data_IF_786939755228
#
_entry.id   IF_786939755228
#
_cell.length_a   1.000
_cell.length_b   1.000
_cell.length_c   1.000
_cell.angle_alpha   90.00
_cell.angle_beta   90.00
_cell.angle_gamma   90.00
#
_symmetry.space_group_name_H-M   'P 1'
#
loop_
_entity.id
_entity.type
_entity.pdbx_description
1 polymer ?
#
# COMPACT_ATOMS: atom_id res chain seq x y z
N UNK A 1 -10.13 12.89 -13.99
CA UNK A 1 -8.21 13.47 -13.91
C UNK A 1 -7.98 13.22 -12.44
N UNK A 2 -7.19 12.24 -11.73
CA UNK A 2 -6.55 12.13 -10.51
C UNK A 2 -4.68 12.28 -10.38
N UNK A 3 -4.72 12.72 -9.59
CA UNK A 3 -3.20 13.60 -9.84
C UNK A 3 -2.29 13.23 -8.37
N UNK A 4 -1.31 12.10 -8.65
CA UNK A 4 -0.24 11.76 -7.25
C UNK A 4 0.94 12.46 -7.59
N UNK A 5 1.12 13.48 -7.05
CA UNK A 5 2.40 13.89 -6.75
C UNK A 5 3.79 13.32 -6.38
N UNK A 6 3.12 12.59 -5.12
CA UNK A 6 4.53 11.58 -4.59
C UNK A 6 5.22 10.29 -5.58
N UNK A 7 4.12 9.74 -6.56
CA UNK A 7 4.56 8.93 -7.24
C UNK A 7 4.58 9.57 -8.69
N UNK A 8 3.96 11.30 -8.70
CA UNK A 8 3.99 11.75 -10.48
C UNK A 8 3.19 10.73 -11.60
N UNK A 9 2.25 10.38 -11.02
CA UNK A 9 1.30 9.36 -11.71
C UNK A 9 0.01 9.85 -11.85
N UNK A 10 -0.53 10.47 -12.95
CA UNK A 10 -1.81 10.64 -13.41
C UNK A 10 -2.95 10.01 -13.76
N UNK A 11 -3.93 9.59 -13.36
CA UNK A 11 -5.18 8.34 -14.18
C UNK A 11 -5.55 9.44 -14.70
N UNK A 12 -6.51 9.39 -15.74
CA UNK A 12 -7.49 9.91 -17.12
C UNK A 12 -7.96 8.96 -17.25
N UNK A 13 -9.44 9.02 -16.10
CA UNK A 13 -10.54 8.27 -16.46
C UNK A 13 -11.52 9.32 -18.38
N UNK A 14 -11.76 8.44 -18.82
CA UNK A 14 -12.30 8.48 -20.22
C UNK A 14 -13.83 7.46 -20.71
N UNK A 15 -14.36 8.09 -21.15
CA UNK A 15 -15.83 7.40 -21.44
C UNK A 15 -15.18 6.34 -23.06
N UNK A 16 -15.57 5.23 -22.10
CA UNK A 16 -15.24 3.73 -23.29
C UNK A 16 -14.91 4.00 -24.91
N UNK A 17 -15.47 4.62 -25.68
CA UNK A 17 -15.70 4.85 -26.75
C UNK A 17 -14.69 6.01 -27.26
N UNK A 18 -13.97 6.82 -26.39
CA UNK A 18 -13.19 7.80 -26.33
C UNK A 18 -11.58 6.75 -26.08
N UNK A 19 -11.26 5.98 -25.50
CA UNK A 19 -10.61 5.49 -25.23
C UNK A 19 -9.54 5.22 -26.18
N UNK A 20 -9.73 4.55 -26.65
CA UNK A 20 -8.85 4.17 -28.21
C UNK A 20 -8.09 5.82 -28.82
N UNK A 21 -8.88 6.78 -28.87
CA UNK A 21 -8.26 7.67 -28.93
C UNK A 21 -7.35 8.91 -28.15
N UNK A 22 -7.31 8.47 -27.13
CA UNK A 22 -7.11 9.26 -26.00
C UNK A 22 -5.02 8.33 -25.73
N UNK A 23 -5.48 6.88 -25.96
CA UNK A 23 -4.72 6.28 -26.37
C UNK A 23 -3.45 6.60 -26.97
N UNK A 24 -4.46 6.50 -28.43
CA UNK A 24 -3.67 6.82 -29.85
C UNK A 24 -2.68 5.53 -30.64
N UNK A 25 -3.34 5.44 -31.46
CA UNK A 25 -2.28 4.87 -32.45
C UNK A 25 -0.94 4.30 -31.45
N UNK A 26 -0.64 2.74 -31.06
CA UNK A 26 0.41 2.26 -30.18
C UNK A 26 1.03 2.60 -29.28
N UNK A 27 -0.06 3.50 -28.39
CA UNK A 27 -0.21 4.08 -27.15
C UNK A 27 0.15 5.80 -27.81
N UNK A 28 0.61 6.40 -28.82
CA UNK A 28 1.60 7.58 -29.27
C UNK A 28 0.84 8.97 -28.59
N UNK A 29 -0.31 8.76 -28.31
CA UNK A 29 -0.72 10.02 -27.34
C UNK A 29 -0.73 10.46 -26.10
N UNK A 30 -1.04 9.17 -25.18
CA UNK A 30 -0.36 9.34 -23.59
C UNK A 30 1.23 9.17 -23.84
N UNK A 31 1.95 8.71 -24.98
CA UNK A 31 3.31 8.64 -24.65
C UNK A 31 3.69 10.22 -24.51
N UNK A 32 3.26 10.65 -25.69
CA UNK A 32 3.52 12.25 -25.58
C UNK A 32 2.97 13.27 -24.67
N UNK A 33 1.72 12.55 -24.37
CA UNK A 33 1.40 13.47 -22.83
C UNK A 33 1.84 13.37 -21.88
N UNK A 34 2.54 12.40 -21.61
CA UNK A 34 3.75 11.53 -20.79
C UNK A 34 4.73 12.30 -20.46
N UNK A 35 5.75 12.58 -22.06
CA UNK A 35 7.03 12.97 -22.08
C UNK A 35 6.78 14.69 -22.25
N UNK A 36 5.43 15.45 -22.31
CA UNK A 36 5.77 16.55 -22.30
C UNK A 36 5.06 17.09 -20.77
N UNK A 37 4.21 16.51 -20.27
CA UNK A 37 4.18 16.59 -18.91
C UNK A 37 5.14 16.45 -17.89
N UNK A 38 5.71 15.54 -18.29
CA UNK A 38 6.86 14.67 -16.67
C UNK A 38 6.10 13.40 -15.88
N UNK A 39 4.66 13.62 -16.62
CA UNK A 39 3.74 12.78 -15.47
C UNK A 39 3.89 11.06 -16.23
N UNK A 40 4.09 10.19 -15.52
CA UNK A 40 3.10 8.92 -15.92
C UNK A 40 1.77 9.03 -15.29
N UNK A 41 1.12 8.49 -17.39
CA UNK A 41 0.13 8.85 -17.54
C UNK A 41 -0.95 7.34 -17.73
N UNK A 42 -2.12 6.94 -16.62
CA UNK A 42 -2.70 5.66 -16.91
C UNK A 42 -4.14 6.53 -17.46
N UNK A 43 -4.80 5.62 -18.05
CA UNK A 43 -6.24 6.04 -18.85
C UNK A 43 -6.84 4.97 -18.91
N UNK A 44 -7.82 5.31 -17.94
CA UNK A 44 -9.06 4.20 -17.55
C UNK A 44 -10.35 4.83 -18.45
N UNK A 45 -10.88 3.45 -18.66
CA UNK A 45 -12.76 3.83 -19.01
C UNK A 45 -13.25 3.93 -17.67
N UNK A 46 -14.52 4.31 -17.59
CA UNK A 46 -15.36 4.81 -16.39
C UNK A 46 -16.16 3.16 -16.47
N UNK A 47 -15.85 2.50 -17.23
CA UNK A 47 -16.54 1.05 -16.47
C UNK A 47 -15.06 0.47 -15.98
N UNK A 48 -13.87 0.42 -16.45
CA UNK A 48 -12.69 -0.06 -15.63
C UNK A 48 -12.69 0.53 -14.07
N UNK A 49 -12.75 1.78 -14.42
CA UNK A 49 -12.68 2.88 -12.77
C UNK A 49 -13.74 2.46 -11.55
N UNK A 50 -14.68 2.66 -12.50
CA UNK A 50 -16.04 2.17 -11.56
C UNK A 50 -15.74 0.43 -11.39
N UNK A 51 -15.09 -0.43 -11.75
CA UNK A 51 -15.51 -1.87 -11.61
C UNK A 51 -13.82 -1.75 -10.36
N UNK A 52 -12.96 -1.06 -10.50
CA UNK A 52 -12.20 -0.98 -9.63
C UNK A 52 -12.19 -0.72 -8.17
N UNK A 53 -12.74 0.60 -8.21
CA UNK A 53 -13.77 1.14 -6.62
C UNK A 53 -14.51 0.19 -6.13
N UNK A 54 -15.64 -0.34 -7.03
CA UNK A 54 -16.27 -1.83 -6.79
C UNK A 54 -15.39 -3.18 -5.82
N UNK A 55 -14.14 -3.17 -6.20
CA UNK A 55 -13.32 -4.15 -5.99
C UNK A 55 -12.56 -3.80 -4.86
N UNK A 56 -12.50 -2.52 -4.40
CA UNK A 56 -11.77 -1.84 -3.63
C UNK A 56 -12.78 -1.68 -2.61
N UNK A 57 -13.69 -1.13 -2.72
CA UNK A 57 -14.87 -0.81 -1.40
C UNK A 57 -15.13 -2.25 -0.75
N UNK A 58 -15.20 -2.98 -1.95
CA UNK A 58 -15.52 -4.65 -1.80
C UNK A 58 -14.44 -5.49 -0.46
N UNK A 59 -13.20 -5.20 -1.00
CA UNK A 59 -11.94 -5.67 -0.23
C UNK A 59 -11.79 -4.55 1.05
N UNK A 60 -12.03 -3.82 1.42
CA UNK A 60 -12.00 -2.99 2.37
C UNK A 60 -12.94 -3.30 3.43
N UNK A 61 -14.26 -3.45 3.35
CA UNK A 61 -15.45 -4.14 3.92
C UNK A 61 -15.17 -5.41 4.42
N UNK A 62 -14.86 -6.29 3.19
CA UNK A 62 -14.50 -7.97 3.69
C UNK A 62 -13.61 -8.09 4.89
N UNK A 63 -12.56 -6.77 4.87
CA UNK A 63 -11.34 -6.81 5.39
C UNK A 63 -11.82 -6.03 6.53
N UNK A 64 -12.78 -5.12 7.16
CA UNK A 64 -13.25 -4.71 8.04
C UNK A 64 -14.05 -6.21 8.93
N UNK A 65 -15.29 -6.91 8.32
CA UNK A 65 -15.71 -7.72 8.70
C UNK A 65 -15.35 -9.24 9.13
N UNK A 66 -13.86 -9.42 8.51
CA UNK A 66 -12.90 -10.39 9.05
C UNK A 66 -12.49 -9.87 10.36
N UNK A 67 -11.88 -8.96 10.42
CA UNK A 67 -10.50 -8.46 11.52
C UNK A 67 -11.61 -7.83 12.42
N UNK A 68 -12.75 -7.39 12.43
CA UNK A 68 -13.44 -6.34 13.82
C UNK A 68 -14.82 -7.55 14.09
N UNK A 69 -15.02 -8.55 13.03
CA UNK A 69 -16.55 -9.60 13.28
C UNK A 69 -17.69 -8.92 13.47
N UNK A 70 -18.08 -8.12 12.53
CA UNK A 70 -19.03 -7.39 12.23
C UNK A 70 -19.92 -7.50 10.80
N UNK A 71 -21.04 -7.02 10.72
CA UNK A 71 -21.67 -7.65 9.71
C UNK A 71 -21.57 -6.45 8.76
N UNK A 72 -22.23 -7.03 7.23
CA UNK A 72 -21.98 -5.95 5.96
C UNK A 72 -22.29 -4.50 5.93
N UNK A 73 -23.45 -4.28 6.99
CA UNK A 73 -23.95 -2.75 6.97
C UNK A 73 -22.95 -2.02 7.55
N UNK A 74 -22.36 -2.44 8.81
CA UNK A 74 -21.40 -1.37 9.88
C UNK A 74 -20.10 -1.45 8.92
N UNK A 75 -19.73 -2.39 7.81
CA UNK A 75 -18.86 -2.30 7.64
C UNK A 75 -18.47 -1.03 5.86
N UNK A 76 -19.96 -1.94 5.44
CA UNK A 76 -19.80 -0.36 4.02
C UNK A 76 -20.51 0.92 4.79
N UNK A 77 -20.69 0.99 5.75
CA UNK A 77 -21.13 2.13 6.60
C UNK A 77 -19.23 3.22 7.13
N UNK A 78 -18.69 2.39 7.54
CA UNK A 78 -16.83 2.68 7.57
C UNK A 78 -16.56 3.04 6.38
N UNK A 79 -16.78 2.04 5.35
CA UNK A 79 -15.51 2.39 4.03
C UNK A 79 -16.66 3.85 3.21
N UNK A 80 -17.83 3.71 3.45
CA UNK A 80 -18.02 5.46 2.83
C UNK A 80 -18.22 6.29 3.92
N UNK A 81 -18.05 6.27 5.06
CA UNK A 81 -17.09 7.23 5.79
C UNK A 81 -15.89 7.82 5.63
N UNK A 82 -15.46 6.61 4.87
CA UNK A 82 -13.46 7.00 4.21
C UNK A 82 -12.46 6.50 5.49
N UNK A 83 -12.98 5.59 5.92
CA UNK A 83 -12.07 4.35 7.14
C UNK A 83 -11.91 3.70 5.93
N UNK A 84 -10.33 3.60 6.13
CA UNK A 84 -9.41 2.99 4.75
C UNK A 84 -8.70 1.78 5.80
N UNK A 85 -8.14 2.00 7.06
CA UNK A 85 -8.04 0.91 7.73
C UNK A 85 -8.81 0.48 8.75
N UNK A 86 -8.08 -0.55 9.61
CA UNK A 86 -8.52 -0.68 11.69
C UNK A 86 -7.94 0.12 12.44
N UNK A 87 -7.08 0.43 12.36
CA UNK A 87 -6.44 1.62 12.40
C UNK A 87 -6.46 2.96 13.04
N UNK A 88 -6.61 3.46 11.75
CA UNK A 88 -8.24 4.99 11.97
C UNK A 88 -8.80 4.48 12.53
N UNK A 89 -10.23 3.56 12.57
CA UNK A 89 -10.82 3.14 13.96
C UNK A 89 -10.42 3.54 15.38
N UNK A 90 -9.13 2.38 15.64
CA UNK A 90 -8.77 2.71 16.87
C UNK A 90 -8.65 3.93 16.95
N UNK A 91 -8.06 4.52 16.40
CA UNK A 91 -7.43 5.64 16.77
C UNK A 91 -8.77 6.67 16.81
N UNK A 92 -9.75 6.89 16.14
CA UNK A 92 -11.14 7.49 15.89
C UNK A 92 -11.51 7.72 17.85
N UNK A 93 -11.90 8.44 17.80
CA UNK A 93 -12.34 9.05 19.37
C UNK A 93 -14.01 7.84 19.11
N UNK A 94 -14.48 7.94 20.63
CA UNK A 94 -15.71 7.30 20.52
C UNK A 94 -16.97 8.39 19.97
N UNK A 95 -16.87 9.74 20.41
CA UNK A 95 -17.81 10.38 19.41
C UNK A 95 -17.71 11.17 18.56
N UNK A 96 -16.52 10.89 18.09
CA UNK A 96 -16.62 10.78 16.39
C UNK A 96 -17.20 9.50 15.51
N UNK A 97 -17.26 8.51 16.26
CA UNK A 97 -17.57 7.24 16.13
C UNK A 97 -19.13 7.52 16.04
N UNK A 98 -19.55 7.80 17.16
CA UNK A 98 -20.55 7.63 17.48
C UNK A 98 -21.64 9.00 16.77
N UNK A 99 -21.24 9.67 16.35
CA UNK A 99 -21.84 10.97 15.24
C UNK A 99 -21.75 10.47 13.77
N UNK A 100 -21.22 9.34 13.53
CA UNK A 100 -21.54 8.85 12.54
C UNK A 100 -23.01 8.18 12.26
N UNK A 101 -23.51 8.09 11.04
CA UNK A 101 -25.28 7.61 10.83
C UNK A 101 -24.89 6.29 10.94
N UNK A 102 -25.97 5.94 11.86
CA UNK A 102 -26.36 4.64 12.28
C UNK A 102 -25.06 3.78 13.43
N UNK A 103 -24.61 4.49 13.99
CA UNK A 103 -23.46 4.51 15.19
C UNK A 103 -24.61 4.85 16.16
N UNK A 104 -24.60 4.00 17.38
CA UNK A 104 -24.79 4.52 18.85
C UNK A 104 -23.39 4.71 19.58
N UNK A 105 -23.73 5.14 21.00
CA UNK A 105 -22.46 5.12 21.93
C UNK A 105 -21.73 3.71 21.95
N UNK A 106 -22.65 2.67 22.31
CA UNK A 106 -22.21 1.30 22.59
C UNK A 106 -21.69 1.14 21.42
N UNK A 107 -21.97 1.07 20.38
CA UNK A 107 -21.25 0.50 19.43
C UNK A 107 -20.49 0.81 18.54
N UNK A 108 -20.24 2.27 19.22
CA UNK A 108 -18.97 2.92 18.45
C UNK A 108 -17.52 2.64 19.54
N UNK A 109 -18.17 2.21 20.95
CA UNK A 109 -17.40 1.27 21.66
C UNK A 109 -17.15 0.34 21.53
N UNK A 110 -17.77 -0.46 21.80
CA UNK A 110 -17.76 -1.93 20.77
C UNK A 110 -16.40 -2.21 20.05
N UNK A 111 -16.87 -1.32 18.83
CA UNK A 111 -15.81 -1.18 17.54
C UNK A 111 -14.48 -1.05 17.82
N UNK A 112 -14.51 0.27 18.88
CA UNK A 112 -13.08 1.00 18.69
C UNK A 112 -12.37 -0.03 19.87
N UNK A 113 -13.06 -1.25 20.58
CA UNK A 113 -12.29 -1.91 21.83
C UNK A 113 -11.87 -3.33 20.62
N UNK A 114 -12.63 -3.63 19.67
CA UNK A 114 -12.72 -4.59 18.51
C UNK A 114 -11.07 -4.17 17.86
N UNK A 115 -11.37 -2.88 17.45
CA UNK A 115 -10.05 -2.40 16.08
C UNK A 115 -8.38 -2.63 17.25
N UNK A 116 -8.73 -1.86 18.30
CA UNK A 116 -7.53 -1.77 19.70
C UNK A 116 -6.90 -3.51 19.55
N UNK A 117 -8.01 -4.08 19.67
CA UNK A 117 -7.45 -5.67 20.15
C UNK A 117 -6.97 -6.18 19.62
N UNK A 118 -7.41 -5.80 17.76
CA UNK A 118 -6.88 -6.48 16.76
C UNK A 118 -5.41 -5.75 16.39
N UNK A 119 -5.40 -4.77 16.69
CA UNK A 119 -4.06 -4.01 16.25
C UNK A 119 -3.11 -4.43 17.05
N UNK A 120 -3.22 -4.72 18.40
CA UNK A 120 -2.86 -5.20 19.48
C UNK A 120 -2.39 -6.58 19.10
N UNK A 121 -2.93 -7.98 18.46
CA UNK A 121 -2.88 -9.30 18.28
C UNK A 121 -1.71 -8.94 16.81
N UNK A 122 -2.36 -8.31 15.91
CA UNK A 122 -1.57 -7.97 14.95
C UNK A 122 -0.35 -7.62 14.94
N UNK A 123 0.04 -6.51 15.60
CA UNK A 123 1.67 -6.15 16.39
C UNK A 123 2.36 -7.32 17.12
N UNK A 124 1.58 -8.23 17.92
CA UNK A 124 2.24 -9.64 18.65
C UNK A 124 2.39 -10.18 17.37
N UNK A 125 1.84 -10.74 16.74
CA UNK A 125 2.10 -11.64 15.34
C UNK A 125 3.21 -11.07 14.26
N UNK A 126 3.31 -9.99 14.21
CA UNK A 126 4.43 -9.14 13.42
C UNK A 126 5.89 -9.77 14.10
N UNK A 127 5.65 -8.53 15.59
CA UNK A 127 7.21 -9.41 16.38
C UNK A 127 7.21 -10.22 16.26
N UNK A 128 6.29 -11.15 16.66
CA UNK A 128 6.25 -13.27 16.86
C UNK A 128 7.46 -13.53 15.75
N UNK A 129 6.89 -13.02 14.47
CA UNK A 129 7.23 -13.57 13.01
C UNK A 129 8.57 -12.59 13.02
N UNK A 130 9.19 -11.65 12.97
CA UNK A 130 10.35 -11.50 12.81
C UNK A 130 11.40 -11.96 13.36
N UNK A 131 10.76 -11.95 15.04
CA UNK A 131 12.17 -12.96 16.20
C UNK A 131 12.21 -14.27 15.82
N UNK A 132 10.53 -15.13 14.81
CA UNK A 132 11.16 -16.15 14.69
C UNK A 132 11.90 -16.75 13.33
N UNK A 133 11.78 -15.40 12.37
CA UNK A 133 12.37 -15.49 10.83
C UNK A 133 14.02 -14.80 11.26
N UNK A 134 14.57 -14.51 12.54
CA UNK A 134 15.69 -13.61 13.05
C UNK A 134 15.75 -12.19 11.75
N UNK A 135 15.21 -11.77 11.76
CA UNK A 135 15.46 -10.29 10.56
C UNK A 135 16.21 -9.61 11.42
N UNK A 136 17.11 -8.96 11.21
CA UNK A 136 17.93 -7.90 11.64
C UNK A 136 17.08 -6.30 12.08
N UNK A 137 17.84 -5.75 12.88
CA UNK A 137 17.25 -4.35 12.81
C UNK A 137 17.31 -3.52 11.99
N UNK A 138 18.12 -3.52 11.31
CA UNK A 138 18.57 -2.62 10.19
C UNK A 138 17.85 -2.92 9.18
N UNK A 139 17.24 -4.20 8.82
CA UNK A 139 16.14 -4.19 7.71
C UNK A 139 14.58 -4.02 8.60
N UNK A 140 14.43 -4.02 9.87
CA UNK A 140 13.25 -3.93 10.69
C UNK A 140 13.24 -2.43 10.18
N UNK A 141 14.23 -1.39 10.61
CA UNK A 141 14.19 0.16 10.64
C UNK A 141 14.23 0.51 9.21
N UNK A 142 14.07 -0.35 8.20
CA UNK A 142 14.02 0.33 6.62
C UNK A 142 12.98 1.58 6.15
N UNK A 143 12.71 2.28 5.87
CA UNK A 143 11.58 2.95 5.88
C UNK A 143 11.07 2.76 4.98
N UNK A 144 11.62 2.46 3.97
CA UNK A 144 10.91 1.72 1.99
C UNK A 144 10.09 0.65 2.41
N UNK A 145 10.23 -0.14 3.20
CA UNK A 145 9.34 -1.37 3.74
C UNK A 145 8.55 -1.11 4.69
N UNK A 146 7.24 -1.92 4.43
CA UNK A 146 6.57 -1.98 5.44
C UNK A 146 6.22 -3.51 6.11
N UNK A 147 6.04 -3.47 7.34
CA UNK A 147 6.11 -4.95 7.78
C UNK A 147 6.19 -6.53 7.73
N UNK A 148 4.61 -5.96 6.40
CA UNK A 148 4.22 -7.11 5.83
C UNK A 148 5.37 -7.57 5.08
N UNK A 149 5.93 -6.95 3.74
CA UNK A 149 6.67 -6.74 3.24
C UNK A 149 8.02 -7.81 3.30
N UNK A 150 8.99 -6.81 4.98
CA UNK A 150 9.43 -7.25 5.55
C UNK A 150 9.57 -9.04 6.23
N UNK A 151 8.02 -9.28 6.66
CA UNK A 151 8.07 -10.58 6.97
C UNK A 151 8.45 -11.36 5.48
N UNK A 152 7.68 -11.21 4.78
CA UNK A 152 7.68 -12.03 3.57
C UNK A 152 9.49 -12.19 2.93
N UNK A 153 9.90 -11.08 3.24
CA UNK A 153 11.44 -11.07 2.87
C UNK A 153 12.29 -12.22 3.37
N UNK A 154 12.06 -11.80 4.65
CA UNK A 154 12.30 -13.23 6.03
C UNK A 154 12.15 -14.65 5.94
N UNK A 155 10.42 -14.84 5.12
CA UNK A 155 9.96 -16.16 4.53
C UNK A 155 10.93 -16.48 3.37
N UNK A 156 11.60 -15.93 2.25
CA UNK A 156 12.34 -16.13 1.36
C UNK A 156 13.68 -15.63 1.53
N UNK A 157 14.22 -15.40 3.04
CA UNK A 157 15.64 -15.88 3.46
C UNK A 157 16.59 -14.26 3.66
N UNK A 158 15.53 -13.32 2.84
CA UNK A 158 16.43 -12.62 2.87
C UNK A 158 16.13 -11.30 4.19
N UNK A 159 17.00 -11.49 5.35
CA UNK A 159 16.85 -11.16 6.20
C UNK A 159 17.58 -9.92 7.35
N UNK A 160 18.23 -9.55 6.35
CA UNK A 160 19.17 -7.97 6.55
C UNK A 160 19.43 -7.26 5.54
N UNK A 161 19.77 -5.97 6.13
CA UNK A 161 19.99 -4.95 4.79
C UNK A 161 20.76 -4.94 3.63
N UNK A 162 21.78 -6.22 3.94
CA UNK A 162 22.81 -6.45 2.76
C UNK A 162 21.92 -7.59 2.25
N UNK A 163 21.00 -8.59 2.72
CA UNK A 163 20.67 -9.34 1.81
C UNK A 163 19.98 -8.45 0.87
N UNK A 164 18.90 -7.42 1.25
CA UNK A 164 18.32 -6.86 0.31
C UNK A 164 19.06 -5.97 -0.40
N UNK A 165 19.92 -5.64 -0.25
CA UNK A 165 20.56 -4.65 -1.30
C UNK A 165 21.62 -5.39 -2.48
N UNK A 166 21.62 -6.71 -1.98
CA UNK A 166 22.08 -8.46 -3.22
C UNK A 166 20.93 -8.30 -4.24
N UNK A 167 19.96 -8.09 -4.09
CA UNK A 167 18.93 -8.57 -5.08
C UNK A 167 18.57 -7.80 -5.96
N UNK A 168 18.35 -8.14 -6.97
CA UNK A 168 17.89 -7.34 -8.54
C UNK A 168 16.93 -6.58 -8.06
N UNK A 169 16.05 -6.24 -9.12
CA UNK A 169 14.92 -5.24 -9.37
C UNK A 169 14.01 -6.09 -9.18
N UNK A 170 14.22 -7.22 -10.68
CA UNK A 170 13.14 -8.18 -10.88
C UNK A 170 12.55 -9.16 -9.71
N UNK A 171 13.97 -10.26 -9.14
CA UNK A 171 14.04 -10.81 -7.87
C UNK A 171 12.96 -10.09 -6.42
N UNK A 172 13.10 -8.40 -6.58
CA UNK A 172 12.10 -7.78 -4.95
C UNK A 172 10.97 -7.70 -6.08
N UNK A 173 10.92 -7.17 -6.96
CA UNK A 173 9.29 -7.09 -7.77
C UNK A 173 8.73 -8.52 -7.72
N UNK A 174 9.03 -9.56 -8.33
CA UNK A 174 8.53 -11.03 -7.72
C UNK A 174 8.28 -11.39 -6.70
N UNK A 175 8.77 -11.05 -5.31
CA UNK A 175 8.52 -11.22 -3.96
C UNK A 175 7.40 -10.58 -3.38
N UNK A 176 7.85 -9.06 -4.24
CA UNK A 176 6.70 -8.32 -3.65
C UNK A 176 5.68 -7.50 -4.15
N UNK A 177 5.43 -8.03 -5.30
CA UNK A 177 4.55 -7.41 -6.17
C UNK A 177 3.02 -8.41 -5.99
N UNK A 178 2.81 -8.94 -4.80
CA UNK A 178 1.13 -9.06 -4.10
C UNK A 178 1.11 -8.46 -2.65
N UNK A 179 2.86 -7.88 -2.55
CA UNK A 179 2.60 -6.75 -1.28
C UNK A 179 2.69 -5.46 -1.28
N UNK A 180 2.19 -5.10 -2.37
CA UNK A 180 1.91 -3.30 -2.83
C UNK A 180 3.29 -2.94 -3.39
N UNK A 181 4.19 -3.63 -4.14
CA UNK A 181 4.93 -3.20 -4.75
C UNK A 181 4.62 -2.91 -6.11
N UNK A 182 4.28 -1.88 -6.80
CA UNK A 182 3.59 -1.68 -8.19
C UNK A 182 4.43 -2.17 -9.49
N UNK A 183 5.67 -1.95 -9.13
CA UNK A 183 6.77 -1.95 -10.55
C UNK A 183 8.30 -2.25 -10.04
N UNK A 184 9.04 -2.96 -10.93
CA UNK A 184 10.10 -2.90 -11.12
C UNK A 184 11.17 -1.79 -10.59
N UNK A 185 10.66 -0.84 -11.06
CA UNK A 185 11.15 -0.04 -10.97
C UNK A 185 11.25 1.29 -9.48
N UNK A 186 9.93 0.65 -9.15
CA UNK A 186 9.88 0.91 -7.53
C UNK A 186 10.42 -0.16 -6.65
N UNK A 187 11.11 -1.54 -7.21
CA UNK A 187 11.73 -2.44 -6.44
C UNK A 187 13.06 -2.06 -6.85
N UNK A 188 13.33 -1.38 -7.60
CA UNK A 188 14.83 -1.06 -8.19
C UNK A 188 15.43 0.55 -6.69
N UNK A 189 14.19 1.52 -6.71
CA UNK A 189 14.47 2.47 -6.32
C UNK A 189 14.81 2.02 -4.69
N UNK A 190 13.81 1.19 -3.99
CA UNK A 190 14.22 0.32 -2.47
C UNK A 190 15.88 -0.69 -2.73
N UNK A 191 15.95 -0.97 -3.66
CA UNK A 191 17.51 -1.70 -3.19
C UNK A 191 18.43 -0.41 -3.61
N UNK A 192 17.82 0.52 -4.62
CA UNK A 192 19.46 1.38 -4.32
C UNK A 192 19.41 2.29 -2.78
N UNK A 193 18.55 2.83 -2.69
CA UNK A 193 18.48 2.94 -0.99
C UNK A 193 18.87 1.84 0.01
N UNK A 194 18.63 0.63 -0.33
CA UNK A 194 19.32 -0.35 0.50
C UNK A 194 20.74 -0.51 0.10
N UNK A 195 21.29 0.13 -1.06
CA UNK A 195 22.77 0.21 -1.15
C UNK A 195 23.43 1.34 -0.97
N UNK A 196 22.58 2.53 -0.54
CA UNK A 196 23.28 3.85 0.12
C UNK A 196 24.67 3.92 0.48
N UNK A 197 24.50 3.19 1.99
CA UNK A 197 25.60 2.59 2.52
C UNK A 197 26.97 2.31 1.95
N UNK A 198 26.84 1.30 0.22
CA UNK A 198 28.15 1.05 -0.21
C UNK A 198 28.99 1.97 -0.31
N UNK A 199 28.04 3.17 -0.68
CA UNK A 199 28.69 4.53 -1.51
C UNK A 199 29.30 5.68 -0.54
N UNK A 200 28.84 5.18 1.07
CA UNK A 200 29.31 6.19 2.00
C UNK A 200 30.58 5.92 2.43
N UNK A 201 30.94 4.35 2.43
CA UNK A 201 32.07 3.68 2.67
C UNK A 201 33.22 4.00 2.04
N UNK A 202 33.11 4.39 0.37
CA UNK A 202 34.37 4.45 -0.54
C UNK A 202 34.70 6.06 -0.32
N UNK A 203 33.76 7.13 -0.06
CA UNK A 203 34.06 8.41 0.09
C UNK A 203 35.19 8.80 1.53
N UNK A 204 35.15 7.54 2.88
CA UNK A 204 36.24 8.16 3.29
C UNK A 204 37.46 6.99 3.23
N UNK A 205 37.49 5.94 2.35
CA UNK A 205 38.89 5.70 1.92
C UNK A 205 39.87 6.36 1.24
N UNK A 206 39.39 7.31 0.38
CA UNK A 206 40.18 9.06 0.10
C UNK A 206 40.79 9.97 0.63
N UNK A 207 40.53 9.74 2.16
CA UNK A 207 41.14 10.88 2.61
C UNK A 207 42.24 10.10 3.47
#
# INVERSE_FOLDING_TARGET
VVMDEETNKMEVVVPDDQLSLAIGRRGQNVRLASQLSGWYIDILTEAEESERRQEEFKSRSDHFIKALDIDDVIAHLLVAEGFDNIEDIAETSVQELSSLQGFDEDLAQELKDRAISYVKKEQKRIIASIEKLKISQDLINFEELNSSQIIKLGENGIKNKEDLANLDSSELYELLSQEGIESEEVAGKIIMSARAHWFEEDEKTDE
#
